data_IF_578486796215
#
_entry.id   IF_578486796215
#
_cell.length_a   1.000
_cell.length_b   1.000
_cell.length_c   1.000
_cell.angle_alpha   90.00
_cell.angle_beta   90.00
_cell.angle_gamma   90.00
#
_symmetry.space_group_name_H-M   'P 1'
#
loop_
_entity.id
_entity.type
_entity.pdbx_description
1 polymer ?
#
# COMPACT_ATOMS: atom_id res chain seq x y z
N UNK A 1 -19.22 -1.69 -28.73
CA UNK A 1 -19.83 -0.68 -28.04
C UNK A 1 -20.76 0.42 -28.43
N UNK A 2 -22.19 0.53 -28.75
CA UNK A 2 -22.90 1.52 -29.41
C UNK A 2 -22.37 2.96 -28.35
N UNK A 3 -22.08 4.39 -28.77
CA UNK A 3 -22.27 5.16 -28.44
C UNK A 3 -23.45 6.20 -28.78
N UNK A 4 -24.48 6.05 -28.03
CA UNK A 4 -25.88 6.90 -28.87
C UNK A 4 -25.48 8.46 -28.20
N UNK A 5 -25.92 9.00 -29.68
CA UNK A 5 -25.87 10.49 -29.39
C UNK A 5 -27.29 11.00 -29.22
N UNK A 6 -27.37 11.35 -28.07
CA UNK A 6 -28.74 12.13 -27.93
C UNK A 6 -28.49 13.37 -28.46
N UNK A 7 -29.84 14.02 -29.55
CA UNK A 7 -29.42 15.43 -30.16
C UNK A 7 -30.49 16.34 -29.56
N UNK A 8 -30.59 16.74 -28.60
CA UNK A 8 -31.91 17.22 -28.16
C UNK A 8 -32.16 18.65 -29.28
N UNK A 9 -32.62 18.79 -30.01
CA UNK A 9 -33.38 19.88 -31.17
C UNK A 9 -34.29 20.68 -30.17
N UNK A 10 -33.96 21.81 -29.19
CA UNK A 10 -34.76 22.70 -28.92
C UNK A 10 -34.96 23.99 -30.27
N UNK A 11 -36.26 23.52 -30.62
CA UNK A 11 -36.88 24.85 -30.72
C UNK A 11 -36.92 26.35 -30.58
N UNK A 12 -36.88 27.21 -31.07
CA UNK A 12 -37.59 28.72 -31.22
C UNK A 12 -37.14 29.59 -31.99
N UNK A 13 -37.88 30.26 -32.87
CA UNK A 13 -38.59 31.05 -34.01
C UNK A 13 -37.71 32.75 -32.88
N UNK A 14 -37.36 33.43 -34.07
CA UNK A 14 -37.76 34.93 -34.39
C UNK A 14 -37.61 35.79 -35.29
N UNK A 15 -38.04 36.39 -36.33
CA UNK A 15 -37.78 37.35 -37.42
C UNK A 15 -37.32 38.35 -36.63
N UNK A 16 -36.44 39.30 -36.53
CA UNK A 16 -36.62 40.60 -37.67
C UNK A 16 -35.44 40.98 -38.19
N UNK A 17 -35.73 41.51 -39.67
CA UNK A 17 -35.40 42.80 -39.91
C UNK A 17 -33.81 43.83 -39.59
N UNK A 18 -33.05 43.99 -40.94
CA UNK A 18 -32.66 45.29 -40.90
C UNK A 18 -31.87 45.92 -39.86
N UNK A 19 -30.21 45.89 -40.54
CA UNK A 19 -29.70 47.32 -39.48
C UNK A 19 -27.94 46.66 -40.06
N UNK A 20 -27.93 47.51 -41.07
CA UNK A 20 -26.35 47.77 -41.59
C UNK A 20 -25.34 48.97 -40.95
N UNK A 21 -24.79 48.07 -39.54
CA UNK A 21 -23.59 49.12 -39.44
C UNK A 21 -22.46 48.20 -39.17
N UNK A 22 -21.49 47.63 -39.75
CA UNK A 22 -20.33 46.88 -40.11
C UNK A 22 -19.56 47.44 -38.86
N UNK A 23 -19.97 47.22 -37.54
CA UNK A 23 -19.18 46.97 -36.79
C UNK A 23 -17.66 46.03 -36.66
N UNK A 24 -16.57 46.02 -36.80
CA UNK A 24 -15.55 45.31 -37.54
C UNK A 24 -15.35 44.38 -35.92
N UNK A 25 -16.01 42.97 -35.41
CA UNK A 25 -15.53 42.02 -34.48
C UNK A 25 -14.19 41.76 -34.49
N UNK A 26 -13.38 41.91 -33.84
CA UNK A 26 -12.00 41.69 -33.17
C UNK A 26 -12.19 39.95 -32.97
N UNK A 27 -11.46 39.50 -34.45
CA UNK A 27 -11.67 37.86 -34.64
C UNK A 27 -11.55 37.29 -32.96
N UNK A 28 -12.51 35.88 -32.35
CA UNK A 28 -12.01 35.74 -31.61
C UNK A 28 -10.94 34.59 -31.17
N UNK A 29 -10.41 35.13 -30.07
CA UNK A 29 -8.78 34.80 -29.44
C UNK A 29 -8.51 33.21 -30.59
N UNK A 30 -7.63 32.75 -30.72
CA UNK A 30 -7.21 31.29 -30.73
C UNK A 30 -7.60 30.48 -29.35
N UNK A 31 -8.26 29.13 -29.76
CA UNK A 31 -8.01 28.43 -28.29
C UNK A 31 -6.44 28.30 -27.84
N UNK A 32 -6.91 28.46 -26.26
CA UNK A 32 -5.59 28.26 -25.39
C UNK A 32 -5.12 26.93 -26.16
N UNK A 33 -3.52 27.03 -25.55
CA UNK A 33 -2.22 25.87 -26.33
C UNK A 33 -3.17 24.48 -24.82
N UNK A 34 -3.49 23.40 -25.46
CA UNK A 34 -3.51 22.53 -24.48
C UNK A 34 -2.61 22.28 -23.54
N UNK A 35 -3.40 22.33 -22.06
CA UNK A 35 -2.35 22.23 -21.06
C UNK A 35 -1.46 20.95 -21.23
N UNK A 36 -0.47 21.21 -20.40
CA UNK A 36 0.87 20.34 -19.87
C UNK A 36 0.48 19.30 -20.04
N UNK A 37 1.14 17.89 -21.08
CA UNK A 37 0.79 16.52 -20.51
C UNK A 37 0.89 16.37 -19.43
N UNK A 38 -0.19 15.39 -18.07
CA UNK A 38 0.64 15.47 -16.96
C UNK A 38 1.99 14.08 -17.12
N UNK A 39 2.50 14.15 -15.54
CA UNK A 39 3.73 13.31 -15.68
C UNK A 39 3.74 11.81 -16.25
N UNK A 40 4.55 11.06 -16.27
CA UNK A 40 4.02 9.64 -16.82
C UNK A 40 3.64 8.44 -16.11
N UNK A 41 2.80 7.90 -15.74
CA UNK A 41 2.36 7.04 -14.68
C UNK A 41 3.67 6.24 -14.54
N UNK A 42 3.63 5.30 -13.27
CA UNK A 42 4.29 4.32 -12.87
C UNK A 42 4.43 3.36 -13.75
N UNK A 43 5.70 2.82 -13.94
CA UNK A 43 5.77 1.69 -14.85
C UNK A 43 5.97 0.88 -13.90
N UNK A 44 4.43 -0.02 -13.71
CA UNK A 44 4.79 -1.41 -13.01
C UNK A 44 5.46 -2.60 -13.90
N UNK A 45 6.24 -3.48 -13.54
CA UNK A 45 6.53 -4.79 -14.49
C UNK A 45 5.56 -5.39 -14.98
N UNK A 46 4.59 -6.19 -15.59
CA UNK A 46 3.77 -7.05 -15.24
C UNK A 46 3.98 -8.28 -14.38
N UNK A 47 5.35 -8.83 -14.15
CA UNK A 47 5.42 -9.44 -13.21
C UNK A 47 5.74 -9.27 -11.63
N UNK A 48 5.52 -8.08 -11.73
CA UNK A 48 5.94 -7.54 -10.11
C UNK A 48 4.44 -7.35 -9.93
N UNK A 49 4.40 -7.61 -8.45
CA UNK A 49 2.83 -7.87 -7.82
C UNK A 49 3.17 -7.26 -6.52
N UNK A 50 2.72 -5.77 -6.15
CA UNK A 50 2.83 -5.63 -4.85
C UNK A 50 2.27 -5.85 -3.78
N UNK A 51 2.49 -6.75 -2.76
CA UNK A 51 1.54 -6.80 -1.83
C UNK A 51 1.95 -6.23 -0.57
N UNK A 52 0.63 -5.27 0.09
CA UNK A 52 0.50 -5.27 1.51
C UNK A 52 0.23 -6.05 2.43
N UNK A 53 1.11 -6.58 3.31
CA UNK A 53 1.26 -7.46 4.83
C UNK A 53 1.24 -7.09 5.67
N UNK A 54 0.11 -7.59 6.54
CA UNK A 54 -0.01 -7.01 7.80
C UNK A 54 -0.25 -8.52 8.41
N UNK A 55 1.31 -8.26 9.73
CA UNK A 55 0.98 -9.72 10.60
C UNK A 55 1.30 -8.97 11.64
N UNK A 56 0.37 -9.74 13.01
CA UNK A 56 0.04 -9.82 14.62
C UNK A 56 0.43 -11.01 14.93
N UNK A 57 1.34 -11.08 15.59
CA UNK A 57 2.14 -12.42 16.68
C UNK A 57 1.47 -11.81 17.99
N UNK A 58 0.56 -12.85 18.50
CA UNK A 58 0.40 -12.92 20.27
C UNK A 58 1.55 -14.15 20.37
N UNK A 59 2.09 -13.92 21.42
CA UNK A 59 2.72 -14.82 22.08
C UNK A 59 2.60 -15.04 23.69
N UNK A 60 3.09 -15.74 24.11
CA UNK A 60 3.19 -15.90 25.75
C UNK A 60 4.49 -16.52 25.89
N UNK A 61 5.26 -16.04 26.66
CA UNK A 61 6.59 -15.72 27.71
C UNK A 61 6.42 -17.44 28.78
N UNK A 62 6.66 -18.39 28.38
CA UNK A 62 6.51 -19.76 29.00
C UNK A 62 8.27 -19.02 30.38
N UNK A 63 7.69 -18.61 31.52
CA UNK A 63 8.65 -18.57 32.64
C UNK A 63 9.39 -19.45 33.19
N UNK A 64 10.21 -19.97 33.88
CA UNK A 64 10.84 -19.45 34.45
C UNK A 64 12.35 -18.67 34.49
N UNK A 65 12.29 -17.59 34.08
CA UNK A 65 13.66 -16.60 33.64
C UNK A 65 14.17 -16.28 35.41
N UNK A 66 15.31 -17.14 35.79
CA UNK A 66 15.66 -16.84 37.36
C UNK A 66 16.62 -15.51 36.93
N UNK A 67 16.31 -14.31 37.04
CA UNK A 67 17.12 -13.19 36.80
C UNK A 67 15.99 -11.77 36.18
N UNK A 68 16.92 -10.86 36.58
CA UNK A 68 15.83 -9.67 35.91
C UNK A 68 16.02 -9.32 34.36
N UNK A 69 15.17 -9.15 33.60
CA UNK A 69 14.80 -9.17 32.25
C UNK A 69 16.27 -8.21 32.15
N UNK A 70 16.49 -8.66 30.96
CA UNK A 70 18.04 -7.82 29.98
C UNK A 70 17.82 -6.85 29.43
N UNK A 71 18.29 -5.60 29.19
CA UNK A 71 17.99 -4.66 27.95
C UNK A 71 18.04 -5.06 26.39
N UNK A 72 18.61 -6.39 25.70
CA UNK A 72 18.85 -7.06 25.14
C UNK A 72 17.69 -8.45 24.81
N UNK A 73 17.06 -8.18 25.50
CA UNK A 73 15.56 -9.34 25.49
C UNK A 73 14.46 -8.63 24.61
N UNK A 74 14.90 -8.90 23.23
CA UNK A 74 14.10 -8.74 22.49
C UNK A 74 13.45 -9.84 21.16
N UNK A 75 12.72 -9.41 20.39
CA UNK A 75 12.01 -10.11 19.27
C UNK A 75 11.70 -9.44 18.42
N UNK A 76 12.01 -9.96 17.05
CA UNK A 76 12.39 -9.34 16.05
C UNK A 76 11.52 -10.17 14.69
N UNK A 77 10.96 -10.07 14.52
CA UNK A 77 9.93 -10.91 12.96
C UNK A 77 10.07 -9.92 11.90
N UNK A 78 10.13 -11.27 11.22
CA UNK A 78 10.10 -10.47 9.38
C UNK A 78 9.36 -11.26 8.87
N UNK A 79 9.14 -10.59 7.73
CA UNK A 79 8.25 -11.10 6.15
C UNK A 79 9.47 -11.15 5.18
N UNK A 80 10.41 -11.90 4.43
CA UNK A 80 11.15 -12.16 3.65
C UNK A 80 10.83 -12.80 2.48
N UNK A 81 10.83 -12.52 1.50
CA UNK A 81 10.61 -12.71 0.21
C UNK A 81 11.86 -14.09 0.13
N UNK A 82 11.12 -15.39 -0.48
CA UNK A 82 12.16 -16.62 -0.68
C UNK A 82 13.15 -16.42 0.83
N UNK A 83 12.68 -16.59 1.59
CA UNK A 83 13.39 -16.68 2.93
C UNK A 83 14.89 -16.13 2.86
N UNK A 84 14.86 -15.02 1.99
CA UNK A 84 16.16 -14.12 2.32
C UNK A 84 15.85 -13.07 3.08
N UNK A 85 16.06 -13.16 4.23
CA UNK A 85 15.93 -11.95 5.11
C UNK A 85 17.32 -10.62 5.41
N UNK A 86 17.62 -10.51 3.86
CA UNK A 86 18.92 -9.32 4.25
C UNK A 86 18.32 -7.97 3.34
N UNK A 87 18.72 -7.13 4.06
CA UNK A 87 18.22 -5.81 4.00
C UNK A 87 17.75 -5.30 2.79
N UNK A 88 16.93 -4.44 2.44
CA UNK A 88 16.07 -4.73 1.33
C UNK A 88 14.87 -5.27 0.74
N UNK A 89 14.96 -7.06 1.62
CA UNK A 89 13.87 -7.90 0.80
C UNK A 89 13.28 -8.13 1.94
N UNK A 90 12.98 -7.74 2.93
CA UNK A 90 12.11 -7.86 4.39
C UNK A 90 11.30 -6.68 4.67
N UNK A 91 10.25 -6.87 5.06
CA UNK A 91 9.48 -6.59 6.40
C UNK A 91 10.16 -6.93 7.98
N UNK A 92 9.80 -5.78 8.79
CA UNK A 92 10.65 -6.14 10.00
C UNK A 92 10.55 -5.31 11.22
N UNK A 93 10.04 -6.18 12.34
CA UNK A 93 9.47 -5.15 13.73
C UNK A 93 9.91 -5.83 14.52
N UNK A 94 10.88 -5.07 15.60
CA UNK A 94 11.32 -5.37 16.84
C UNK A 94 10.63 -4.75 17.93
N UNK A 95 10.65 -5.47 18.86
CA UNK A 95 9.62 -5.22 20.17
C UNK A 95 10.83 -5.47 21.55
N UNK A 96 10.94 -4.98 22.54
CA UNK A 96 11.58 -5.23 23.58
C UNK A 96 10.57 -5.81 24.29
N UNK A 97 11.43 -6.79 25.49
CA UNK A 97 10.85 -7.69 26.34
C UNK A 97 10.89 -7.36 27.73
N UNK A 98 11.40 -5.86 27.98
CA UNK A 98 11.55 -5.29 29.33
C UNK A 98 10.52 -5.55 30.37
N UNK A 99 8.86 -5.99 29.75
CA UNK A 99 8.13 -6.13 31.06
C UNK A 99 8.05 -6.94 31.49
N UNK A 100 7.99 -7.53 32.89
CA UNK A 100 7.31 -8.55 33.40
C UNK A 100 6.22 -9.19 32.99
N UNK A 101 5.81 -8.90 31.76
CA UNK A 101 4.59 -9.28 31.62
C UNK A 101 4.80 -10.59 30.31
N UNK A 102 3.89 -11.69 30.69
CA UNK A 102 4.40 -13.17 30.02
C UNK A 102 3.24 -12.92 28.94
N UNK A 103 2.22 -11.67 28.28
CA UNK A 103 1.72 -12.04 27.34
C UNK A 103 2.21 -10.82 26.40
N UNK A 104 2.48 -10.66 24.87
CA UNK A 104 3.36 -9.83 24.53
C UNK A 104 2.78 -9.86 22.80
N UNK A 105 2.53 -8.69 22.09
CA UNK A 105 2.02 -8.45 21.05
C UNK A 105 3.04 -7.80 20.13
N UNK A 106 3.24 -8.53 18.85
CA UNK A 106 4.53 -7.90 18.08
C UNK A 106 3.46 -7.96 16.38
N UNK A 107 4.10 -6.91 16.09
CA UNK A 107 3.04 -6.57 14.78
C UNK A 107 3.79 -5.97 13.31
N UNK A 108 4.00 -6.26 12.52
CA UNK A 108 4.81 -6.31 10.90
C UNK A 108 3.49 -5.99 10.04
N UNK A 109 3.78 -4.80 9.56
CA UNK A 109 3.12 -4.39 8.42
C UNK A 109 4.23 -3.54 7.46
N UNK A 110 3.59 -3.70 5.87
CA UNK A 110 3.64 -3.15 5.02
C UNK A 110 4.44 -3.31 3.61
N UNK A 111 4.65 -3.22 2.66
CA UNK A 111 4.67 -3.04 1.27
C UNK A 111 5.99 -4.17 0.66
N UNK A 112 6.10 -5.59 0.12
CA UNK A 112 6.97 -5.82 -0.47
C UNK A 112 6.69 -5.72 -2.14
N UNK A 113 7.65 -6.00 -3.33
CA UNK A 113 7.45 -6.35 -4.49
C UNK A 113 7.89 -7.89 -4.93
N UNK A 114 6.66 -8.66 -4.95
CA UNK A 114 7.10 -10.04 -5.13
C UNK A 114 7.36 -10.18 -7.09
N UNK A 115 7.42 -11.14 -7.83
CA UNK A 115 8.09 -11.46 -8.66
C UNK A 115 7.13 -12.50 -9.03
N UNK A 116 6.66 -12.95 -10.10
CA UNK A 116 6.26 -14.29 -10.79
C UNK A 116 6.59 -15.38 -10.36
N UNK A 117 5.79 -16.54 -9.39
CA UNK A 117 6.81 -17.45 -8.79
C UNK A 117 7.34 -17.02 -7.35
N UNK A 118 7.75 -16.10 -6.75
CA UNK A 118 8.24 -15.63 -5.52
C UNK A 118 7.26 -16.20 -4.35
N UNK A 119 8.06 -16.58 -3.20
CA UNK A 119 6.96 -17.14 -2.09
C UNK A 119 7.39 -15.68 -0.76
N UNK A 120 6.65 -15.87 0.25
CA UNK A 120 6.92 -15.07 1.37
C UNK A 120 7.21 -15.81 2.48
N UNK A 121 7.75 -15.78 3.24
CA UNK A 121 8.58 -16.52 4.73
C UNK A 121 8.28 -15.81 6.19
N UNK A 122 7.66 -16.30 7.23
CA UNK A 122 7.45 -15.31 8.32
C UNK A 122 8.34 -16.13 9.50
N UNK A 123 9.61 -14.73 9.43
CA UNK A 123 10.34 -15.56 10.83
C UNK A 123 10.41 -14.76 12.68
N UNK A 124 10.24 -15.61 13.66
CA UNK A 124 10.68 -14.85 14.56
C UNK A 124 11.98 -15.07 15.09
N UNK A 125 12.51 -14.10 14.98
CA UNK A 125 14.08 -14.42 15.70
C UNK A 125 13.88 -14.04 17.55
N UNK A 126 14.18 -15.05 18.39
CA UNK A 126 13.79 -14.85 19.89
C UNK A 126 15.04 -14.72 20.55
N UNK A 127 15.56 -13.36 20.56
CA UNK A 127 16.66 -12.56 21.40
C UNK A 127 16.69 -12.92 22.87
N UNK A 128 15.40 -13.26 23.66
CA UNK A 128 14.93 -13.13 24.58
C UNK A 128 15.46 -14.10 25.46
N UNK A 129 15.77 -15.44 24.87
CA UNK A 129 16.19 -16.52 25.98
C UNK A 129 15.52 -17.04 27.18
N UNK A 130 13.91 -17.43 26.21
CA UNK A 130 13.15 -17.83 27.26
C UNK A 130 12.17 -18.58 25.49
N UNK A 131 11.44 -19.60 26.34
CA UNK A 131 11.07 -20.32 25.24
C UNK A 131 9.22 -19.61 24.98
N UNK A 132 8.55 -19.49 23.59
CA UNK A 132 7.53 -18.79 23.48
C UNK A 132 6.53 -19.15 22.69
N UNK A 133 5.28 -19.12 23.07
CA UNK A 133 4.15 -19.85 22.57
C UNK A 133 3.18 -18.97 21.89
N UNK A 134 3.07 -19.75 20.63
CA UNK A 134 2.37 -18.75 19.79
C UNK A 134 0.74 -18.78 20.56
N UNK A 135 0.10 -17.75 20.51
CA UNK A 135 -1.36 -17.48 20.80
C UNK A 135 -1.97 -17.56 19.91
N UNK A 136 -3.34 -18.27 19.54
CA UNK A 136 -4.51 -18.29 19.32
C UNK A 136 -5.21 -16.01 19.09
N UNK A 137 -5.44 -16.19 18.18
CA UNK A 137 -5.45 -14.57 18.05
C UNK A 137 -4.39 -13.78 17.28
N UNK A 138 -2.88 -14.70 17.00
CA UNK A 138 -2.46 -14.45 16.12
C UNK A 138 -2.87 -14.16 14.61
N UNK A 139 -2.32 -13.27 13.48
CA UNK A 139 -3.34 -13.22 11.88
C UNK A 139 -2.05 -12.47 11.28
N UNK A 140 -2.29 -13.11 9.99
CA UNK A 140 -1.94 -13.14 8.96
C UNK A 140 -2.45 -12.52 7.54
N UNK A 141 -2.50 -11.72 7.41
CA UNK A 141 -2.94 -11.01 5.91
C UNK A 141 -2.07 -10.72 4.86
N UNK A 142 -2.46 -10.73 3.65
CA UNK A 142 -1.59 -10.54 2.41
C UNK A 142 -2.70 -9.67 1.23
N UNK A 143 -2.72 -8.07 0.91
CA UNK A 143 -3.62 -7.98 -0.26
C UNK A 143 -2.48 -7.31 -1.03
N UNK A 144 -3.33 -7.57 -2.60
CA UNK A 144 -2.63 -7.27 -3.94
C UNK A 144 -2.92 -5.61 -3.89
N UNK A 145 -2.02 -4.83 -4.27
CA UNK A 145 -1.80 -3.50 -4.91
C UNK A 145 -1.68 -3.47 -6.03
N UNK A 146 -2.77 -2.72 -7.05
CA UNK A 146 -2.87 -3.26 -8.32
C UNK A 146 -2.71 -3.90 -9.25
N UNK A 147 -3.20 -4.13 -10.64
CA UNK A 147 -3.37 -4.74 -11.47
C UNK A 147 -3.47 -3.69 -13.09
#
# INVERSE_FOLDING_TARGET
MLFVRQSDKGVNSKRRSRGKTRRVQPLPGPPGPPGPQGPPGPIIPPEALLKDFQLLLKALREQPRRGPPRPRDQLRLLICIQSQCQRHVSLEAVTGLESSSELFTISVNGVLYLQSGQYTSVFLDNASGSSLTVRSGSHFSAVLLGV
#
